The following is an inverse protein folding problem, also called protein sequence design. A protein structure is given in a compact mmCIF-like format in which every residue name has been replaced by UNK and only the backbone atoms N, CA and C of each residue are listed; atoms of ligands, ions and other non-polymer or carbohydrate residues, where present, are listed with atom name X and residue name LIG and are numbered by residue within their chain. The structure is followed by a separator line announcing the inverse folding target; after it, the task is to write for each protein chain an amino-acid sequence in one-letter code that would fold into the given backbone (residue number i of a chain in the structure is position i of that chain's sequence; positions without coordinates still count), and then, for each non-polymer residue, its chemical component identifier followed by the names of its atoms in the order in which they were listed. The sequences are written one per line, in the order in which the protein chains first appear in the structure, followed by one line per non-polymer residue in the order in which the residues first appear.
data_IF_805782184606
#
_entry.id   IF_805782184606
#
_cell.length_a   1.000
_cell.length_b   1.000
_cell.length_c   1.000
_cell.angle_alpha   90.00
_cell.angle_beta   90.00
_cell.angle_gamma   90.00
#
_symmetry.space_group_name_H-M   'P 1'
#
loop_
_entity.id
_entity.type
_entity.pdbx_description
1 polymer ?
#
# COMPACT_ATOMS: atom_id res chain seq x y z
N UNK A 1 7.33 -44.10 -43.10
CA UNK A 1 8.73 -44.29 -42.23
C UNK A 1 8.14 -42.73 -42.32
N UNK A 2 7.54 -42.26 -41.04
CA UNK A 2 7.70 -40.74 -40.67
C UNK A 2 8.99 -40.18 -40.21
N UNK A 3 9.48 -38.81 -40.96
CA UNK A 3 10.49 -38.04 -40.65
C UNK A 3 10.37 -37.69 -39.62
N UNK A 4 11.23 -38.02 -38.79
CA UNK A 4 11.14 -37.08 -37.45
C UNK A 4 12.23 -36.24 -37.51
N UNK A 5 12.06 -34.73 -37.69
CA UNK A 5 13.02 -33.73 -38.06
C UNK A 5 13.38 -33.16 -36.53
N UNK A 6 14.59 -33.58 -35.86
CA UNK A 6 14.96 -33.02 -34.82
C UNK A 6 15.01 -31.29 -34.57
N UNK A 7 15.26 -31.22 -33.68
CA UNK A 7 15.50 -30.00 -33.00
C UNK A 7 17.54 -29.23 -32.94
N UNK A 8 17.52 -28.51 -33.93
CA UNK A 8 19.01 -27.81 -34.00
C UNK A 8 19.00 -27.54 -32.69
N UNK A 9 20.31 -27.33 -32.02
CA UNK A 9 21.22 -26.86 -30.72
C UNK A 9 20.93 -25.66 -30.76
N UNK A 10 20.93 -24.87 -32.31
CA UNK A 10 20.89 -23.25 -32.27
C UNK A 10 19.61 -22.80 -32.03
N UNK A 11 18.44 -23.58 -32.28
CA UNK A 11 17.42 -22.85 -32.29
C UNK A 11 16.92 -23.31 -30.57
N UNK A 12 17.41 -24.35 -30.25
CA UNK A 12 16.93 -24.52 -28.59
C UNK A 12 17.84 -23.28 -27.37
N UNK A 13 18.96 -22.76 -28.42
CA UNK A 13 19.78 -21.62 -27.41
C UNK A 13 18.98 -20.28 -27.29
N UNK A 14 18.68 -20.34 -29.20
CA UNK A 14 17.97 -18.80 -29.04
C UNK A 14 16.68 -18.43 -28.28
N UNK A 15 15.84 -19.73 -28.49
CA UNK A 15 14.90 -19.61 -27.27
C UNK A 15 15.10 -19.64 -25.85
N UNK A 16 15.61 -20.16 -25.00
CA UNK A 16 16.11 -20.18 -24.06
C UNK A 16 16.73 -18.92 -23.58
N UNK A 17 17.84 -18.19 -24.82
CA UNK A 17 18.25 -16.70 -23.97
C UNK A 17 16.98 -15.64 -24.84
N UNK A 18 15.87 -16.13 -25.32
CA UNK A 18 14.69 -15.07 -25.31
C UNK A 18 13.80 -15.40 -24.14
N UNK A 19 13.70 -16.13 -23.79
CA UNK A 19 12.92 -16.28 -21.97
C UNK A 19 13.89 -16.03 -21.18
N UNK A 20 15.47 -16.04 -21.06
CA UNK A 20 15.87 -15.69 -20.00
C UNK A 20 15.59 -13.95 -20.10
N UNK A 21 15.53 -13.10 -21.36
CA UNK A 21 15.52 -11.88 -20.87
C UNK A 21 13.94 -11.39 -20.79
N UNK A 22 13.06 -11.92 -21.54
CA UNK A 22 11.66 -11.76 -20.95
C UNK A 22 11.23 -12.12 -19.66
N UNK A 23 11.76 -13.37 -18.99
CA UNK A 23 11.64 -13.52 -17.55
C UNK A 23 12.52 -12.64 -16.78
N UNK A 24 13.25 -11.98 -16.82
CA UNK A 24 14.52 -10.56 -16.77
C UNK A 24 13.54 -9.47 -15.69
N UNK A 25 12.80 -8.87 -17.24
CA UNK A 25 11.73 -7.87 -17.05
C UNK A 25 10.11 -8.46 -16.15
N UNK A 26 10.04 -9.49 -16.16
CA UNK A 26 8.68 -9.99 -16.00
C UNK A 26 8.94 -10.37 -14.19
N UNK A 27 9.52 -10.68 -13.83
CA UNK A 27 10.37 -10.90 -12.32
C UNK A 27 9.97 -9.70 -11.48
N UNK A 28 10.60 -8.51 -12.02
CA UNK A 28 10.76 -6.77 -11.32
C UNK A 28 9.17 -6.88 -11.45
N UNK A 29 8.97 -6.48 -12.54
CA UNK A 29 6.89 -6.07 -12.69
C UNK A 29 6.26 -6.86 -11.90
N UNK A 30 6.48 -8.30 -11.63
CA UNK A 30 5.89 -9.19 -10.63
C UNK A 30 6.14 -9.01 -9.06
N UNK A 31 6.86 -8.19 -9.00
CA UNK A 31 7.49 -8.03 -7.54
C UNK A 31 6.78 -6.95 -7.00
N UNK A 32 6.72 -5.12 -7.65
CA UNK A 32 6.47 -4.62 -8.18
C UNK A 32 4.47 -4.41 -7.66
N UNK A 33 3.86 -5.30 -8.26
CA UNK A 33 2.51 -5.67 -8.38
C UNK A 33 1.93 -6.21 -7.23
N UNK A 34 2.95 -7.48 -6.22
CA UNK A 34 3.19 -7.79 -5.69
C UNK A 34 3.43 -6.49 -4.27
N UNK A 35 4.29 -5.81 -3.95
CA UNK A 35 4.13 -4.80 -3.17
C UNK A 35 3.05 -3.74 -3.26
N UNK A 36 2.26 -3.63 -4.54
CA UNK A 36 1.38 -2.61 -4.40
C UNK A 36 0.50 -3.33 -3.65
N UNK A 37 0.09 -4.82 -3.93
CA UNK A 37 -1.36 -5.45 -3.81
C UNK A 37 -1.22 -5.42 -1.80
N UNK A 38 0.22 -5.21 -1.29
CA UNK A 38 1.07 -5.27 0.27
C UNK A 38 0.03 -4.06 0.44
N UNK A 39 0.14 -2.90 -0.35
CA UNK A 39 0.35 -1.13 0.05
C UNK A 39 -1.21 -1.00 0.14
N UNK A 40 -2.30 -1.82 -0.76
CA UNK A 40 -3.38 -1.33 -0.31
C UNK A 40 -4.39 -2.25 0.62
N UNK A 41 -3.60 -2.85 1.46
CA UNK A 41 -4.32 -3.12 2.95
C UNK A 41 -4.32 -2.07 3.53
N UNK A 42 -3.53 -1.10 3.32
CA UNK A 42 -3.52 0.16 4.16
C UNK A 42 -4.28 0.91 3.91
N UNK A 43 -4.70 1.38 2.49
CA UNK A 43 -6.34 1.91 2.30
C UNK A 43 -7.65 0.61 3.08
N UNK A 44 -7.22 0.04 2.65
CA UNK A 44 -8.64 -0.96 3.52
C UNK A 44 -9.03 -0.54 5.07
N UNK A 45 -7.99 -0.64 6.10
CA UNK A 45 -8.09 -1.05 7.32
C UNK A 45 -7.76 1.09 7.34
N UNK A 46 -7.42 1.83 6.63
CA UNK A 46 -7.69 3.39 6.66
C UNK A 46 -9.48 3.76 6.60
N UNK A 47 -10.14 2.88 5.61
CA UNK A 47 -11.73 3.22 5.44
C UNK A 47 -12.32 2.83 6.07
N UNK A 48 -12.33 1.77 7.47
CA UNK A 48 -12.44 1.85 8.56
C UNK A 48 -12.26 3.07 9.98
N UNK A 49 -11.39 3.75 9.25
CA UNK A 49 -10.77 4.58 10.43
C UNK A 49 -11.33 5.75 9.92
N UNK A 50 -11.44 6.13 9.40
CA UNK A 50 -11.88 7.40 8.20
C UNK A 50 -13.30 7.47 8.55
N UNK A 51 -14.10 6.14 8.39
CA UNK A 51 -15.37 6.32 9.00
C UNK A 51 -16.13 7.04 10.47
N UNK A 52 -15.02 6.52 11.28
CA UNK A 52 -15.12 6.83 12.83
C UNK A 52 -14.30 7.85 13.44
N UNK A 53 -13.57 8.61 12.49
CA UNK A 53 -12.96 10.43 12.41
C UNK A 53 -14.58 11.05 11.83
N UNK A 54 -14.89 10.70 10.88
CA UNK A 54 -16.09 11.56 10.05
C UNK A 54 -17.26 11.64 11.05
N UNK A 55 -17.89 10.35 11.70
CA UNK A 55 -18.56 10.60 13.02
C UNK A 55 -18.21 11.25 13.94
N UNK A 56 -17.25 10.99 14.66
CA UNK A 56 -16.72 11.74 15.29
C UNK A 56 -16.65 13.17 14.98
N UNK A 57 -16.05 14.03 13.95
CA UNK A 57 -15.75 15.47 13.60
C UNK A 57 -17.40 15.53 13.08
N UNK A 58 -18.42 15.10 12.97
CA UNK A 58 -19.71 15.39 12.60
C UNK A 58 -20.63 15.76 14.00
N UNK A 59 -20.17 14.84 14.91
CA UNK A 59 -20.85 14.65 16.23
C UNK A 59 -19.90 15.97 17.06
N UNK A 60 -18.64 16.74 17.14
CA UNK A 60 -17.65 16.94 18.00
C UNK A 60 -17.24 18.58 17.35
N UNK A 61 -17.30 18.61 15.92
CA UNK A 61 -16.68 20.12 14.98
C UNK A 61 -15.38 19.82 15.29
N UNK A 62 -14.59 19.21 15.86
CA UNK A 62 -13.02 19.15 15.81
C UNK A 62 -12.63 17.49 15.10
N UNK A 63 -11.12 17.87 14.92
CA UNK A 63 -10.76 16.05 14.28
C UNK A 63 -10.22 15.91 16.11
N UNK A 64 -10.22 14.30 16.33
CA UNK A 64 -9.65 13.70 17.65
C UNK A 64 -8.41 13.69 17.59
N UNK A 65 -7.58 13.51 18.67
CA UNK A 65 -6.42 13.80 18.98
C UNK A 65 -5.26 12.47 19.05
N UNK A 66 -6.44 11.65 19.50
CA UNK A 66 -5.90 10.07 19.12
C UNK A 66 -6.71 8.80 18.73
N UNK A 67 -6.60 7.62 18.33
CA UNK A 67 -7.86 7.05 18.39
C UNK A 67 -8.61 6.39 19.44
N UNK A 68 -7.91 6.89 20.33
CA UNK A 68 -8.57 6.78 21.91
C UNK A 68 -10.25 7.57 22.08
N UNK A 69 -10.01 8.93 21.28
CA UNK A 69 -10.67 10.22 21.41
C UNK A 69 -11.95 9.60 20.35
N UNK A 70 -11.49 9.40 19.21
CA UNK A 70 -12.32 9.03 17.83
C UNK A 70 -13.14 7.34 17.86
N UNK A 71 -13.21 6.63 19.81
CA UNK A 71 -13.52 5.41 19.99
C UNK A 71 -12.77 4.05 19.13
N UNK A 72 -11.62 4.46 18.55
CA UNK A 72 -10.55 3.89 17.99
C UNK A 72 -9.99 2.56 19.15
N UNK A 73 -10.00 1.39 18.62
CA UNK A 73 -8.52 0.57 19.42
C UNK A 73 -7.21 1.33 19.46
N UNK A 74 -6.29 1.13 19.80
CA UNK A 74 -5.36 1.64 19.90
C UNK A 74 -4.27 1.48 18.93
N UNK A 75 -3.16 1.83 18.24
CA UNK A 75 -3.03 2.10 16.67
C UNK A 75 -2.53 0.65 16.50
N UNK A 76 -1.65 -0.09 17.72
CA UNK A 76 -1.14 -1.00 16.89
C UNK A 76 -1.86 -2.60 17.22
N UNK A 77 -3.26 -2.03 17.48
CA UNK A 77 -4.39 -3.13 17.53
C UNK A 77 -5.34 -3.16 16.30
N UNK A 78 -4.78 -1.45 15.02
CA UNK A 78 -5.37 -1.87 14.28
C UNK A 78 -4.57 -2.19 13.06
N UNK A 79 -4.08 -3.64 13.25
CA UNK A 79 -2.86 -4.30 12.32
C UNK A 79 -3.61 -5.44 11.00
N UNK A 80 -2.68 -5.78 9.97
CA UNK A 80 -3.31 -6.41 9.65
C UNK A 80 -1.86 -7.53 8.83
N UNK A 81 -1.61 -8.36 7.68
CA UNK A 81 -0.65 -8.81 7.78
C UNK A 81 0.46 -8.26 7.36
N UNK A 82 0.16 -7.12 6.39
CA UNK A 82 1.44 -6.13 5.85
C UNK A 82 1.43 -4.70 6.99
N UNK A 83 0.10 -4.23 7.00
CA UNK A 83 0.09 -2.91 7.95
C UNK A 83 0.62 -3.53 9.60
N UNK A 84 1.08 -2.89 10.05
CA UNK A 84 1.60 -3.22 11.35
C UNK A 84 1.11 -2.19 12.91
N UNK A 85 0.34 -1.16 12.14
CA UNK A 85 -0.51 -0.14 12.73
C UNK A 85 -0.95 0.91 12.01
N UNK A 86 -2.37 1.25 12.77
CA UNK A 86 -3.09 2.65 12.10
C UNK A 86 -3.24 3.82 13.31
N UNK A 87 -2.70 4.62 12.70
CA UNK A 87 -2.47 6.08 13.69
C UNK A 87 -3.25 7.01 13.56
N UNK A 88 -3.64 7.98 14.25
CA UNK A 88 -4.94 9.51 14.16
C UNK A 88 -4.05 9.85 15.20
N UNK A 89 -3.91 11.39 14.74
CA UNK A 89 -3.52 12.05 15.97
C UNK A 89 -2.14 12.54 16.15
N UNK A 90 -1.23 11.60 14.92
CA UNK A 90 0.27 11.96 14.96
C UNK A 90 0.17 13.77 14.25
N UNK A 91 -0.39 14.06 13.55
CA UNK A 91 -1.24 15.73 12.85
C UNK A 91 -2.55 15.32 12.94
N UNK A 92 -2.87 16.32 13.02
CA UNK A 92 -4.65 16.51 13.32
C UNK A 92 -4.89 16.65 11.75
N UNK A 93 -6.20 15.78 11.63
CA UNK A 93 -6.84 15.28 10.68
C UNK A 93 -6.12 14.38 9.78
N UNK A 94 -5.25 13.69 9.88
CA UNK A 94 -4.38 12.55 9.26
C UNK A 94 -4.72 11.64 9.88
N UNK A 95 -4.80 10.17 8.78
CA UNK A 95 -4.50 8.94 9.46
C UNK A 95 -3.53 8.71 8.55
N UNK A 96 -2.20 7.30 9.39
CA UNK A 96 -1.03 7.32 9.11
C UNK A 96 -1.61 5.48 9.21
N UNK A 97 -0.93 4.95 8.04
CA UNK A 97 -0.80 3.66 8.01
C UNK A 97 0.72 3.04 7.84
N UNK A 98 1.64 2.38 9.04
CA UNK A 98 3.22 1.82 8.94
C UNK A 98 3.08 0.20 8.25
N UNK A 99 3.57 0.44 7.72
CA UNK A 99 3.72 -1.21 6.67
C UNK A 99 5.03 -1.69 7.37
N UNK A 100 5.28 -2.20 8.78
CA UNK A 100 6.01 -2.87 9.59
C UNK A 100 5.20 -4.04 9.70
N UNK A 101 4.34 -4.79 9.42
CA UNK A 101 3.25 -6.04 9.50
C UNK A 101 4.36 -7.12 9.42
N UNK A 102 4.15 -8.12 9.93
CA UNK A 102 5.44 -9.50 9.83
C UNK A 102 5.66 -9.92 8.69
N UNK A 103 4.48 -9.80 7.67
CA UNK A 103 4.56 -10.60 6.14
C UNK A 103 4.56 -9.45 5.20
N UNK A 104 4.88 -8.12 5.75
CA UNK A 104 5.48 -7.21 4.75
C UNK A 104 6.95 -7.38 3.94
N UNK A 105 6.50 -7.30 2.91
CA UNK A 105 7.69 -6.59 1.90
C UNK A 105 9.33 -6.49 2.30
N UNK A 106 10.08 -7.09 2.30
CA UNK A 106 11.28 -6.32 3.10
C UNK A 106 11.84 -5.26 2.61
N UNK A 107 11.13 -4.35 1.31
CA UNK A 107 11.36 -3.12 0.52
C UNK A 107 10.34 -2.04 1.16
N UNK A 108 9.72 -2.69 2.00
CA UNK A 108 8.44 -2.19 3.20
C UNK A 108 8.96 -1.74 4.38
N UNK A 109 9.62 -2.57 4.89
CA UNK A 109 9.96 -2.67 6.29
C UNK A 109 11.14 -1.48 6.35
N UNK A 110 12.04 -1.61 5.64
CA UNK A 110 13.42 -1.50 5.91
C UNK A 110 14.03 0.20 6.18
N UNK A 111 12.86 0.90 5.95
CA UNK A 111 12.61 2.26 6.53
C UNK A 111 11.03 1.90 6.24
N UNK A 112 10.17 2.21 7.69
CA UNK A 112 8.72 1.51 7.83
C UNK A 112 8.69 2.61 6.76
N UNK A 113 7.80 2.42 5.78
CA UNK A 113 7.06 2.99 4.72
C UNK A 113 5.83 3.52 5.12
N UNK A 114 5.25 4.58 4.99
CA UNK A 114 3.82 4.92 5.75
C UNK A 114 2.95 5.60 4.54
N UNK A 115 1.70 5.33 4.68
CA UNK A 115 0.19 5.93 3.70
C UNK A 115 0.09 6.46 4.41
N UNK A 116 -0.38 8.38 4.41
CA UNK A 116 -1.22 9.03 5.21
C UNK A 116 -2.78 9.64 4.16
N UNK A 117 -3.94 9.81 5.24
CA UNK A 117 -5.30 10.02 4.30
C UNK A 117 -4.81 11.20 5.22
N UNK A 118 -4.97 12.60 4.58
CA UNK A 118 -5.32 14.10 5.05
C UNK A 118 -6.92 14.33 5.03
N UNK A 119 -7.68 14.48 5.98
CA UNK A 119 -8.42 14.76 5.84
C UNK A 119 -8.91 16.50 5.44
N UNK A 120 -9.90 17.17 4.48
CA UNK A 120 -9.91 18.53 4.58
C UNK A 120 -11.70 18.71 4.95
N UNK A 121 -11.83 19.68 5.56
CA UNK A 121 -13.19 20.01 5.76
C UNK A 121 -13.61 20.90 4.92
N UNK A 122 -14.99 20.25 3.86
CA UNK A 122 -15.66 20.91 3.54
C UNK A 122 -16.89 21.56 3.66
N UNK A 123 -17.74 22.16 3.37
CA UNK A 123 -19.30 22.34 4.21
C UNK A 123 -20.65 21.25 3.93
N UNK A 124 -20.04 20.58 5.23
CA UNK A 124 -21.09 19.29 5.34
C UNK A 124 -20.53 17.85 5.30
N UNK A 125 -19.28 17.88 4.53
CA UNK A 125 -18.29 16.87 4.19
C UNK A 125 -16.85 16.71 4.12
N UNK A 126 -16.46 15.28 4.52
CA UNK A 126 -14.70 15.59 4.79
C UNK A 126 -14.16 14.72 2.89
N UNK A 127 -13.28 15.52 2.98
CA UNK A 127 -12.56 15.07 1.63
C UNK A 127 -11.06 14.46 1.93
N UNK A 128 -11.17 13.01 1.31
CA UNK A 128 -9.54 12.23 1.81
C UNK A 128 -8.95 12.53 0.81
N UNK A 129 -7.31 13.06 0.88
CA UNK A 129 -6.65 13.11 0.09
C UNK A 129 -5.19 12.02 0.50
N UNK A 130 -5.12 11.00 -0.31
CA UNK A 130 -4.13 9.74 -0.10
C UNK A 130 -2.51 10.39 -0.95
N UNK A 131 -1.70 9.94 0.31
CA UNK A 131 -0.41 10.59 -0.11
C UNK A 131 0.83 9.73 0.56
N UNK A 132 1.94 10.01 0.52
CA UNK A 132 3.10 9.40 0.85
C UNK A 132 4.31 10.09 0.55
N UNK A 133 4.90 10.24 0.94
CA UNK A 133 6.48 11.11 1.32
C UNK A 133 7.95 9.64 1.07
N UNK A 134 7.66 8.76 1.39
CA UNK A 134 8.79 8.10 1.48
C UNK A 134 8.24 6.14 0.27
N UNK A 135 7.20 6.35 0.08
CA UNK A 135 6.85 5.19 -1.38
C UNK A 135 6.67 5.37 -2.28
N UNK A 136 7.71 4.74 -3.46
CA UNK A 136 7.34 4.79 -4.68
C UNK A 136 6.62 4.78 -5.29
N UNK A 137 6.21 5.54 -6.47
CA UNK A 137 5.15 5.55 -7.66
C UNK A 137 4.52 4.51 -7.64
N UNK A 138 5.70 3.84 -8.11
CA UNK A 138 5.17 2.29 -8.84
C UNK A 138 4.75 1.33 -7.68
N UNK A 139 4.69 1.82 -6.20
CA UNK A 139 4.27 0.80 -5.13
C UNK A 139 2.76 1.52 -4.58
N UNK A 140 2.64 2.54 -5.22
CA UNK A 140 1.30 3.60 -4.48
C UNK A 140 0.08 3.00 -5.58
N UNK A 141 -1.25 3.14 -4.51
CA UNK A 141 -2.45 2.85 -5.05
C UNK A 141 -2.62 3.84 -5.98
N UNK A 142 -3.36 3.58 -7.37
CA UNK A 142 -3.83 4.71 -8.21
C UNK A 142 -4.84 5.76 -8.01
N UNK A 143 -5.11 5.52 -6.74
CA UNK A 143 -5.54 7.08 -6.04
C UNK A 143 -4.68 8.07 -5.03
N UNK A 144 -3.46 7.36 -5.29
CA UNK A 144 -3.24 7.88 -3.93
C UNK A 144 -1.21 8.42 -5.06
N UNK A 145 -0.93 9.53 -3.80
CA UNK A 145 0.10 10.30 -5.09
C UNK A 145 1.07 9.99 -3.76
N UNK A 146 2.17 9.28 -4.58
CA UNK A 146 3.62 9.22 -3.90
C UNK A 146 4.72 10.07 -4.45
N UNK A 147 5.79 10.13 -3.92
CA UNK A 147 6.92 10.99 -3.92
C UNK A 147 7.94 10.43 -3.66
N UNK A 148 8.38 9.06 -3.11
CA UNK A 148 9.80 8.46 -2.69
C UNK A 148 10.32 7.91 -3.34
#
# INVERSE_FOLDING_TARGET
MKNQKGFTLIELMIVVAIIAILAAIAISQYQDYVIRSQVSEGSSLADGVKTAIGEFVNNRGYFPAANSSAGLAASASIKGEYVGDVNVGTTTGVIIATYNGGKANANLKSTPLTLSFSAVRNSGSLEWHCKSANLKQKWCPSSCTCTG
#
